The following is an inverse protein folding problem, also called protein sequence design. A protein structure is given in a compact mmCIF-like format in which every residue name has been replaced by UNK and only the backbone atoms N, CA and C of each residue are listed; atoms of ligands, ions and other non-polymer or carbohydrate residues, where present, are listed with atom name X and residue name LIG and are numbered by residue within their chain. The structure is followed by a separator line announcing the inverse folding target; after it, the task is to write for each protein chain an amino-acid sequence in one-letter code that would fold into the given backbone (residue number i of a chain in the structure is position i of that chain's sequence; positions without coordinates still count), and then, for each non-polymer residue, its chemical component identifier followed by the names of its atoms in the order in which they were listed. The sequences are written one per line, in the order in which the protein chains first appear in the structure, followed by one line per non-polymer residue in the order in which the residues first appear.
data_IF_331082031617
#
_entry.id   IF_331082031617
#
_cell.length_a   1.000
_cell.length_b   1.000
_cell.length_c   1.000
_cell.angle_alpha   90.00
_cell.angle_beta   90.00
_cell.angle_gamma   90.00
#
_symmetry.space_group_name_H-M   'P 1'
#
loop_
_entity.id
_entity.type
_entity.pdbx_description
1 polymer ?
#
# COMPACT_ATOMS: atom_id res chain seq x y z
N UNK A 1 -6.48 -17.12 -11.14
CA UNK A 1 -6.10 -16.82 -9.39
C UNK A 1 -6.97 -15.37 -8.99
N UNK A 2 -8.54 -15.30 -9.42
CA UNK A 2 -9.64 -14.58 -8.69
C UNK A 2 -9.66 -15.33 -7.41
N UNK A 3 -10.19 -15.05 -6.56
CA UNK A 3 -10.98 -15.77 -5.21
C UNK A 3 -12.12 -16.60 -5.90
N UNK A 4 -12.92 -17.04 -6.93
CA UNK A 4 -13.90 -17.40 -7.72
C UNK A 4 -13.04 -18.36 -8.83
N UNK A 5 -12.00 -18.39 -8.82
CA UNK A 5 -11.17 -19.25 -10.20
C UNK A 5 -11.82 -20.75 -9.77
N UNK A 6 -12.23 -21.10 -10.67
CA UNK A 6 -13.13 -22.43 -10.26
C UNK A 6 -12.10 -23.95 -10.55
N UNK A 7 -10.83 -23.19 -11.25
CA UNK A 7 -9.27 -24.39 -10.90
C UNK A 7 -8.94 -24.51 -9.43
N UNK A 8 -9.24 -23.54 -8.89
CA UNK A 8 -8.96 -22.93 -7.43
C UNK A 8 -9.66 -23.06 -6.31
N UNK A 9 -10.68 -23.19 -6.70
CA UNK A 9 -11.73 -22.48 -5.07
C UNK A 9 -13.47 -22.77 -5.39
N UNK A 10 -14.50 -23.13 -4.87
CA UNK A 10 -15.83 -23.88 -4.92
C UNK A 10 -16.49 -22.47 -4.50
N UNK A 11 -15.79 -21.38 -4.16
CA UNK A 11 -16.24 -20.74 -3.99
C UNK A 11 -17.38 -19.53 -5.14
N UNK A 12 -18.05 -18.83 -5.48
CA UNK A 12 -19.19 -18.45 -6.22
C UNK A 12 -18.82 -16.70 -5.94
N UNK A 13 -18.99 -15.77 -6.96
CA UNK A 13 -18.89 -14.57 -6.74
C UNK A 13 -19.86 -14.23 -5.35
N UNK A 14 -21.22 -14.55 -5.31
CA UNK A 14 -22.24 -14.10 -4.21
C UNK A 14 -21.36 -14.47 -2.95
N UNK A 15 -20.38 -15.29 -2.42
CA UNK A 15 -20.10 -15.96 -1.62
C UNK A 15 -18.57 -15.15 -1.36
N UNK A 16 -18.04 -14.08 -1.83
CA UNK A 16 -16.76 -13.30 -1.42
C UNK A 16 -17.05 -11.58 -1.67
N UNK A 17 -16.49 -10.98 -0.91
CA UNK A 17 -17.05 -9.86 -0.27
C UNK A 17 -15.60 -9.24 -0.48
N UNK A 18 -15.23 -7.88 -0.39
CA UNK A 18 -14.13 -7.11 0.01
C UNK A 18 -14.78 -6.13 1.26
N UNK A 19 -13.96 -5.88 2.29
CA UNK A 19 -14.06 -4.87 3.13
C UNK A 19 -12.94 -4.72 3.83
N UNK A 20 -12.94 -3.21 4.49
CA UNK A 20 -11.56 -2.73 5.23
C UNK A 20 -11.45 -3.69 6.45
N UNK A 21 -10.14 -3.60 7.17
CA UNK A 21 -9.18 -4.30 7.78
C UNK A 21 -10.45 -4.63 8.92
N UNK A 22 -10.30 -5.55 9.83
CA UNK A 22 -10.90 -5.14 11.24
C UNK A 22 -10.60 -4.76 12.62
N UNK A 23 -11.25 -3.40 13.25
CA UNK A 23 -10.92 -2.69 14.07
C UNK A 23 -10.64 -3.62 15.49
N UNK A 24 -9.30 -3.50 15.98
CA UNK A 24 -8.85 -4.07 17.17
C UNK A 24 -9.48 -2.33 18.17
N UNK A 25 -9.30 -3.02 19.58
CA UNK A 25 -9.29 -1.98 20.76
C UNK A 25 -8.87 -0.70 20.95
N UNK A 26 -7.70 -0.51 19.70
CA UNK A 26 -7.40 0.99 19.65
C UNK A 26 -7.88 1.78 18.46
N UNK A 27 -8.54 0.72 17.74
CA UNK A 27 -9.00 1.48 16.37
C UNK A 27 -9.11 0.53 15.17
N UNK A 28 -9.35 1.25 13.82
CA UNK A 28 -9.27 0.51 13.22
C UNK A 28 -6.98 0.67 12.26
N UNK A 29 -6.36 -0.54 12.20
CA UNK A 29 -5.51 -0.22 11.30
C UNK A 29 -5.29 -0.40 10.12
N UNK A 30 -4.19 0.59 9.20
CA UNK A 30 -4.36 0.19 7.87
C UNK A 30 -3.02 1.01 7.11
N UNK A 31 -2.85 0.15 6.06
CA UNK A 31 -1.54 0.82 5.84
C UNK A 31 -0.98 1.13 4.09
N UNK A 32 -0.83 2.56 3.92
CA UNK A 32 -1.37 2.96 2.42
C UNK A 32 0.29 2.81 2.01
N UNK A 33 0.41 1.99 0.79
CA UNK A 33 1.18 2.06 -0.10
C UNK A 33 0.96 2.81 -1.48
N UNK A 34 2.09 3.77 -2.45
CA UNK A 34 2.19 4.41 -3.65
C UNK A 34 3.19 3.37 -4.23
N UNK A 35 2.29 3.22 -5.73
CA UNK A 35 3.91 2.81 -6.86
C UNK A 35 3.23 4.47 -7.65
N UNK A 36 5.04 4.86 -7.80
CA UNK A 36 5.16 5.66 -8.25
C UNK A 36 5.85 5.75 -9.44
N UNK A 37 5.51 6.52 -10.62
CA UNK A 37 6.06 6.20 -11.57
C UNK A 37 7.11 7.83 -11.83
N UNK A 38 8.50 7.60 -12.19
CA UNK A 38 9.88 8.39 -12.48
C UNK A 38 10.06 8.28 -14.05
N UNK A 39 10.90 9.63 -14.24
CA UNK A 39 11.28 9.93 -15.52
C UNK A 39 12.89 9.50 -15.78
N UNK A 40 13.46 8.62 -16.16
CA UNK A 40 14.78 8.46 -15.90
C UNK A 40 15.71 9.57 -16.30
N UNK A 41 16.36 10.03 -15.59
CA UNK A 41 17.01 11.32 -16.09
C UNK A 41 18.36 11.14 -17.10
N UNK A 42 18.29 9.81 -17.66
CA UNK A 42 19.21 9.49 -18.95
C UNK A 42 18.42 9.37 -20.47
N UNK A 43 17.02 9.34 -20.06
CA UNK A 43 15.91 9.16 -21.16
C UNK A 43 16.14 10.05 -21.99
N UNK A 44 16.47 9.49 -23.54
CA UNK A 44 16.71 10.45 -25.13
C UNK A 44 15.50 11.05 -25.13
N UNK A 45 14.43 10.38 -24.78
CA UNK A 45 13.10 10.88 -25.22
C UNK A 45 11.88 11.77 -23.68
N UNK A 46 12.41 12.53 -22.46
CA UNK A 46 12.08 13.07 -21.65
C UNK A 46 10.58 13.67 -22.03
N UNK A 47 10.64 14.11 -23.16
CA UNK A 47 8.96 15.13 -23.20
C UNK A 47 8.17 13.74 -23.60
N UNK A 48 8.47 13.40 -24.26
CA UNK A 48 7.52 12.11 -24.87
C UNK A 48 6.90 11.19 -23.39
N UNK A 49 7.85 10.80 -23.05
CA UNK A 49 7.75 9.75 -21.55
C UNK A 49 6.70 10.88 -20.29
N UNK A 50 6.79 12.28 -20.22
CA UNK A 50 6.00 13.23 -20.00
C UNK A 50 4.92 13.19 -20.39
N UNK A 51 4.86 13.02 -21.41
CA UNK A 51 3.04 12.72 -22.26
C UNK A 51 2.87 11.91 -22.08
N UNK A 52 3.24 10.60 -22.07
CA UNK A 52 2.60 9.51 -21.63
C UNK A 52 2.48 9.47 -19.84
N UNK A 53 3.24 10.06 -19.38
CA UNK A 53 3.20 9.78 -17.63
C UNK A 53 2.02 10.23 -17.29
N UNK A 54 1.79 11.81 -17.94
CA UNK A 54 0.37 12.33 -18.13
C UNK A 54 -0.80 11.57 -18.33
N UNK A 55 -0.83 10.87 -19.63
CA UNK A 55 -1.87 10.36 -19.77
C UNK A 55 -2.33 9.36 -19.07
N UNK A 56 -1.21 8.14 -18.48
CA UNK A 56 -1.24 6.93 -18.35
C UNK A 56 -1.83 7.31 -16.47
N UNK A 57 -1.77 8.46 -16.29
CA UNK A 57 -1.74 9.16 -14.36
C UNK A 57 -3.39 9.89 -14.79
N UNK A 58 -3.61 9.86 -16.10
CA UNK A 58 -4.94 10.42 -15.96
C UNK A 58 -6.35 10.37 -15.35
N UNK A 59 -7.59 10.42 -15.62
CA UNK A 59 -8.63 9.73 -15.70
C UNK A 59 -8.98 8.75 -16.58
N UNK A 60 -8.80 9.06 -17.91
CA UNK A 60 -8.19 7.81 -18.77
C UNK A 60 -7.71 6.73 -18.95
N UNK A 61 -6.28 7.20 -18.34
CA UNK A 61 -5.11 6.35 -18.30
C UNK A 61 -5.79 4.99 -17.03
N UNK A 62 -6.35 6.32 -15.88
CA UNK A 62 -6.46 5.02 -14.86
C UNK A 62 -7.61 3.88 -14.97
N UNK A 63 -8.49 4.13 -15.74
CA UNK A 63 -9.89 3.32 -16.30
C UNK A 63 -9.16 2.54 -17.04
N UNK A 64 -8.31 2.61 -18.46
CA UNK A 64 -7.32 1.66 -19.29
C UNK A 64 -6.75 0.97 -18.15
N UNK A 65 -5.62 0.93 -17.15
CA UNK A 65 -4.84 0.20 -16.39
C UNK A 65 -5.91 -0.52 -15.49
N UNK A 66 -6.90 0.20 -14.71
CA UNK A 66 -7.29 -0.55 -13.93
C UNK A 66 -8.47 -2.25 -14.46
N UNK A 67 -8.58 -1.71 -15.80
CA UNK A 67 -9.70 -2.68 -16.51
C UNK A 67 -8.38 -3.78 -17.13
N UNK A 68 -7.29 -3.37 -17.25
CA UNK A 68 -6.16 -4.27 -18.24
C UNK A 68 -5.65 -4.94 -17.36
N UNK A 69 -5.38 -4.37 -16.45
CA UNK A 69 -3.95 -4.77 -15.22
C UNK A 69 -4.16 -4.77 -13.41
N UNK A 70 -5.93 -4.30 -13.15
CA UNK A 70 -6.36 -4.31 -12.08
C UNK A 70 -5.77 -3.39 -10.89
N UNK A 71 -5.13 -2.42 -11.58
CA UNK A 71 -4.84 -1.56 -11.17
C UNK A 71 -5.65 -0.25 -10.11
N UNK A 72 -5.31 0.18 -8.94
CA UNK A 72 -6.29 0.87 -8.27
C UNK A 72 -5.63 2.21 -8.77
N UNK A 73 -6.98 3.45 -8.59
CA UNK A 73 -6.39 4.73 -9.02
C UNK A 73 -5.95 5.44 -7.55
N UNK A 74 -4.46 6.60 -8.39
CA UNK A 74 -4.45 7.20 -7.60
C UNK A 74 -5.08 8.38 -7.23
N UNK A 75 -5.90 8.52 -7.67
CA UNK A 75 -6.97 10.03 -7.93
C UNK A 75 -8.18 9.75 -7.37
N UNK A 76 -8.37 10.75 -6.33
CA UNK A 76 -9.85 10.77 -5.69
C UNK A 76 -11.08 11.07 -7.02
N UNK A 77 -10.60 11.71 -7.72
CA UNK A 77 -11.89 12.04 -9.37
C UNK A 77 -11.99 10.85 -9.89
N UNK A 78 -10.90 9.33 -9.82
CA UNK A 78 -11.18 8.60 -10.20
C UNK A 78 -11.53 7.83 -9.79
N UNK A 79 -11.43 7.39 -8.13
CA UNK A 79 -11.80 6.37 -6.97
C UNK A 79 -13.68 6.90 -6.78
N UNK A 80 -13.87 8.54 -6.95
CA UNK A 80 -15.39 8.92 -7.08
C UNK A 80 -15.81 8.88 -8.55
N UNK A 81 -15.42 8.48 -9.42
CA UNK A 81 -16.01 8.09 -10.24
C UNK A 81 -16.50 6.48 -10.77
N UNK A 82 -17.04 5.69 -11.87
CA UNK A 82 -17.37 5.08 -12.01
C UNK A 82 -15.93 3.88 -12.18
N UNK A 83 -16.02 2.72 -11.62
CA UNK A 83 -15.23 1.73 -11.61
C UNK A 83 -14.92 1.10 -12.77
N UNK A 84 -13.18 0.64 -13.35
CA UNK A 84 -13.22 0.35 -14.37
C UNK A 84 -13.53 -1.33 -14.57
N UNK A 85 -14.17 -1.81 -13.88
CA UNK A 85 -15.10 -2.70 -13.89
C UNK A 85 -16.07 -3.22 -12.84
N UNK A 86 -16.80 -3.96 -12.64
CA UNK A 86 -18.13 -4.39 -11.76
C UNK A 86 -17.37 -5.28 -10.62
N UNK A 87 -16.36 -6.05 -10.75
CA UNK A 87 -15.37 -5.97 -9.31
C UNK A 87 -14.43 -5.11 -8.63
N UNK A 88 -14.81 -4.11 -9.16
CA UNK A 88 -13.55 -2.79 -8.55
C UNK A 88 -14.50 -2.35 -7.50
N UNK A 89 -15.98 -1.94 -8.17
CA UNK A 89 -16.84 -1.31 -7.34
C UNK A 89 -16.44 -1.70 -5.77
N UNK A 90 -16.58 -3.10 -5.36
CA UNK A 90 -16.32 -2.95 -3.90
C UNK A 90 -14.88 -2.63 -2.95
N UNK A 91 -14.20 -3.03 -4.29
CA UNK A 91 -12.70 -1.99 -3.59
C UNK A 91 -12.82 -0.89 -3.99
N UNK A 92 -12.97 -0.13 -4.61
CA UNK A 92 -13.45 1.52 -4.62
C UNK A 92 -14.03 1.82 -3.80
N UNK A 93 -14.95 1.17 -2.76
CA UNK A 93 -15.69 1.48 -1.43
C UNK A 93 -14.77 1.45 -0.49
N UNK A 94 -14.04 0.25 -0.27
CA UNK A 94 -13.36 -0.28 0.72
C UNK A 94 -11.90 0.44 0.80
N UNK A 95 -11.60 1.21 -0.25
CA UNK A 95 -9.93 1.98 -0.38
C UNK A 95 -10.46 3.05 0.02
N UNK A 96 -12.06 3.74 -0.07
CA UNK A 96 -12.57 5.04 0.24
C UNK A 96 -12.73 5.07 2.33
N UNK A 97 -13.16 3.86 2.43
CA UNK A 97 -13.74 3.67 3.69
C UNK A 97 -12.19 3.57 4.18
N UNK A 98 -11.00 2.99 3.86
CA UNK A 98 -10.11 3.11 4.69
C UNK A 98 -9.05 4.33 4.67
N UNK A 99 -9.11 5.41 3.89
CA UNK A 99 -8.49 6.31 3.13
C UNK A 99 -8.61 7.73 4.66
N UNK A 100 -9.63 7.47 5.48
CA UNK A 100 -9.68 8.41 6.54
C UNK A 100 -9.36 7.82 7.68
N UNK A 101 -9.15 6.19 7.70
CA UNK A 101 -8.63 6.06 8.45
C UNK A 101 -7.11 6.35 8.64
N UNK A 102 -6.43 5.87 7.69
CA UNK A 102 -4.84 5.82 6.97
C UNK A 102 -4.61 7.43 7.72
N UNK A 103 -4.83 8.47 7.12
CA UNK A 103 -4.64 9.10 6.88
C UNK A 103 -5.18 10.18 8.30
N UNK A 104 -5.88 9.87 9.33
CA UNK A 104 -5.89 10.51 10.84
C UNK A 104 -4.65 9.94 11.53
N UNK A 105 -4.67 8.30 11.42
CA UNK A 105 -3.87 7.60 11.96
C UNK A 105 -1.81 7.73 11.30
N UNK A 106 -1.59 8.70 10.18
CA UNK A 106 -0.28 8.91 9.57
C UNK A 106 -0.16 7.55 9.64
N UNK A 107 -0.68 6.31 8.56
CA UNK A 107 -0.08 5.31 8.64
C UNK A 107 0.58 5.34 6.82
N UNK A 108 1.24 6.36 7.10
CA UNK A 108 2.37 6.51 6.00
C UNK A 108 3.29 4.87 5.80
N UNK A 109 4.23 5.07 5.00
CA UNK A 109 5.70 4.19 4.98
C UNK A 109 6.29 5.90 5.25
N UNK A 110 7.90 5.38 6.43
CA UNK A 110 8.39 6.53 6.06
C UNK A 110 9.25 6.64 5.31
N UNK A 111 9.25 8.30 4.90
CA UNK A 111 9.75 9.19 3.65
C UNK A 111 10.96 9.14 3.50
N UNK A 112 11.80 8.22 3.82
CA UNK A 112 13.87 8.22 3.72
C UNK A 112 14.45 7.30 2.73
N UNK A 113 15.63 7.29 2.60
CA UNK A 113 16.06 5.96 1.25
C UNK A 113 16.41 4.97 2.51
N UNK A 114 16.09 5.16 3.35
CA UNK A 114 16.58 3.55 4.58
C UNK A 114 14.76 3.19 4.84
N UNK A 115 13.92 3.77 4.47
CA UNK A 115 12.54 2.87 4.80
C UNK A 115 12.24 1.71 4.60
N UNK A 116 13.22 0.88 3.17
CA UNK A 116 13.25 -0.94 3.54
C UNK A 116 13.58 -1.29 4.46
N UNK A 117 15.00 -0.85 4.71
CA UNK A 117 16.34 -1.05 6.17
C UNK A 117 15.12 -1.26 7.56
N UNK A 118 14.50 -0.20 7.41
CA UNK A 118 13.38 0.63 8.93
C UNK A 118 12.33 -0.98 8.78
N UNK A 119 11.93 -0.94 7.74
CA UNK A 119 10.38 -2.00 7.76
C UNK A 119 11.27 -3.41 8.01
N UNK A 120 12.68 -3.46 7.63
CA UNK A 120 13.05 -5.36 7.82
C UNK A 120 13.40 -5.18 8.96
N UNK A 121 13.84 -4.46 9.99
CA UNK A 121 14.04 -4.36 11.52
C UNK A 121 12.47 -4.45 11.94
N UNK A 122 11.76 -4.12 11.67
CA UNK A 122 10.11 -4.19 12.07
C UNK A 122 9.98 -5.38 11.83
N UNK A 123 9.59 -6.02 10.95
CA UNK A 123 9.74 -7.37 10.15
C UNK A 123 9.80 -8.37 11.23
N UNK A 124 11.10 -7.99 11.15
CA UNK A 124 12.45 -8.96 11.89
C UNK A 124 11.61 -9.13 13.36
N UNK A 125 11.43 -8.13 14.02
CA UNK A 125 11.68 -8.10 15.42
C UNK A 125 9.97 -8.19 15.84
N UNK A 126 8.63 -8.20 14.88
CA UNK A 126 7.31 -8.75 15.02
C UNK A 126 7.70 -9.98 14.66
N UNK A 127 8.38 -10.37 14.11
CA UNK A 127 7.98 -11.86 13.56
C UNK A 127 8.74 -12.90 15.53
N UNK A 128 9.72 -12.27 15.82
CA UNK A 128 10.41 -12.63 16.88
C UNK A 128 9.72 -12.90 18.21
N UNK A 129 8.61 -11.69 18.09
CA UNK A 129 7.46 -11.79 19.38
C UNK A 129 6.41 -12.74 19.01
N UNK A 130 6.13 -12.68 17.81
CA UNK A 130 4.97 -13.35 16.66
C UNK A 130 5.42 -14.80 17.29
N UNK A 131 6.53 -15.31 16.85
CA UNK A 131 6.83 -16.71 17.28
C UNK A 131 7.41 -17.61 18.85
N UNK A 132 7.06 -16.39 19.50
CA UNK A 132 7.80 -16.31 20.98
C UNK A 132 8.86 -16.12 21.60
N UNK A 133 10.01 -15.85 20.65
CA UNK A 133 11.02 -15.83 20.75
C UNK A 133 12.04 -14.55 21.53
N UNK A 134 10.58 -13.49 22.06
CA UNK A 134 10.70 -12.29 22.57
C UNK A 134 9.40 -12.07 22.46
N UNK A 135 9.29 -11.32 23.74
CA UNK A 135 8.07 -10.47 24.79
C UNK A 135 7.46 -9.58 23.46
N UNK A 136 6.71 -8.75 23.22
CA UNK A 136 5.82 -7.96 22.85
C UNK A 136 6.89 -6.98 22.85
N UNK A 137 6.60 -6.37 24.12
CA UNK A 137 7.42 -5.15 24.66
C UNK A 137 9.27 -5.44 24.31
N UNK A 138 9.71 -6.44 24.72
CA UNK A 138 11.47 -6.94 24.16
C UNK A 138 11.52 -6.80 22.36
N UNK A 139 10.52 -7.21 21.56
CA UNK A 139 10.76 -6.77 20.37
C UNK A 139 10.83 -5.62 20.01
N UNK A 140 9.34 -4.75 20.33
CA UNK A 140 9.42 -3.37 19.84
C UNK A 140 10.44 -2.50 20.62
N UNK A 141 10.57 -2.66 21.70
CA UNK A 141 11.85 -1.82 22.56
C UNK A 141 13.72 -2.30 21.08
N UNK A 142 13.35 -3.46 21.37
CA UNK A 142 14.59 -3.79 20.35
C UNK A 142 14.43 -3.17 18.96
N UNK A 143 13.54 -2.93 18.21
CA UNK A 143 13.04 -2.14 16.75
C UNK A 143 13.52 -0.76 17.08
N UNK A 144 12.92 -0.09 17.92
CA UNK A 144 13.31 1.07 18.13
C UNK A 144 14.61 1.39 18.52
N UNK A 145 15.55 0.66 19.04
CA UNK A 145 16.88 0.84 18.98
C UNK A 145 17.40 0.89 17.77
N UNK A 146 17.31 -0.32 17.27
CA UNK A 146 18.06 -0.92 15.82
C UNK A 146 17.62 0.16 14.82
N UNK A 147 16.26 0.94 14.59
CA UNK A 147 15.86 1.78 13.76
C UNK A 147 16.45 3.44 14.34
N UNK A 148 16.81 3.56 15.36
CA UNK A 148 17.59 4.73 16.10
C UNK A 148 18.81 4.79 15.74
N UNK A 149 19.83 3.64 15.80
CA UNK A 149 21.09 3.56 15.31
C UNK A 149 21.21 3.66 14.22
N UNK A 150 20.36 2.88 13.03
CA UNK A 150 20.57 2.87 11.71
C UNK A 150 19.91 4.17 11.24
N UNK A 151 19.68 5.22 11.43
CA UNK A 151 19.01 6.17 11.36
C UNK A 151 20.75 7.27 11.87
N UNK A 152 21.04 7.32 12.80
CA UNK A 152 22.23 7.95 13.38
C UNK A 152 23.14 7.75 12.85
N UNK A 153 23.41 6.70 11.83
CA UNK A 153 24.60 5.81 11.22
C UNK A 153 24.18 6.57 9.41
N UNK A 154 23.17 6.79 9.29
CA UNK A 154 23.16 7.81 8.17
C UNK A 154 23.21 9.31 8.46
N UNK A 155 22.94 9.73 9.66
CA UNK A 155 23.44 11.26 9.69
C UNK A 155 22.46 11.88 10.30
N UNK A 156 20.96 11.48 10.75
CA UNK A 156 20.13 11.49 11.12
C UNK A 156 20.52 11.74 12.59
N UNK A 157 19.96 13.22 13.38
CA UNK A 157 20.25 13.47 14.51
C UNK A 157 18.47 13.87 14.97
N UNK A 158 18.51 12.66 15.43
CA UNK A 158 17.09 12.32 16.14
C UNK A 158 17.29 12.27 18.51
#
# INVERSE_FOLDING_TARGET
GTAVDKETTTLTPEQVGITTLPAGTAGPGAHRGIWTAGISKKSTHPAAAWTWLQWVTSKEGEQFTGKAFGTFPARNSSLDGTPPAEWAGPVYKALKDGYDVVSKGEMWRPRLPESDAVQQILALQTSRAMSGQATAQQAIDQAAKEIADLLKSKGYNQ
#
